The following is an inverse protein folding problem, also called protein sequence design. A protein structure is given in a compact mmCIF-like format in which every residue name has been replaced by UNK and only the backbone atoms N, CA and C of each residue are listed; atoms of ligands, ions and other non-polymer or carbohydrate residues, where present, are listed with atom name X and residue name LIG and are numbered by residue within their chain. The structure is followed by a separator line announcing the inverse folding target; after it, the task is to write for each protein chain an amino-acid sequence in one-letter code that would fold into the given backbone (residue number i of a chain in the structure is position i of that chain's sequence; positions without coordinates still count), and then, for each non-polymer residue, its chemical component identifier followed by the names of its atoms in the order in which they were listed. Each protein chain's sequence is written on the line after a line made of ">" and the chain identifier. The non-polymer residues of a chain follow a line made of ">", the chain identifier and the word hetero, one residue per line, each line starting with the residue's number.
data_IF_168087686363
#
_entry.id   IF_168087686363
#
_cell.length_a   1.000
_cell.length_b   1.000
_cell.length_c   1.000
_cell.angle_alpha   90.00
_cell.angle_beta   90.00
_cell.angle_gamma   90.00
#
_symmetry.space_group_name_H-M   'P 1'
#
loop_
_entity.id
_entity.type
_entity.pdbx_description
1 polymer ?
#
# COMPACT_ATOMS: atom_id res chain seq x y z
N UNK A 1 8.55 -1.53 20.07
CA UNK A 1 8.01 -2.78 19.18
C UNK A 1 7.53 -2.26 17.62
N UNK A 2 8.26 -2.53 17.03
CA UNK A 2 8.17 -2.52 15.56
C UNK A 2 8.04 -3.56 14.56
N UNK A 3 7.86 -4.62 15.25
CA UNK A 3 8.33 -6.28 14.26
C UNK A 3 6.75 -6.84 13.95
N UNK A 4 5.69 -6.40 14.98
CA UNK A 4 4.59 -6.80 15.00
C UNK A 4 3.82 -6.33 14.16
N UNK A 5 4.03 -5.39 13.57
CA UNK A 5 3.26 -4.59 12.99
C UNK A 5 2.90 -4.65 11.61
N UNK A 6 4.36 -5.24 10.74
CA UNK A 6 4.47 -5.39 9.70
C UNK A 6 3.96 -6.60 9.30
N UNK A 7 4.18 -7.62 10.01
CA UNK A 7 3.34 -8.95 9.85
C UNK A 7 2.01 -8.66 9.86
N UNK A 8 1.24 -8.12 9.98
CA UNK A 8 -0.24 -7.77 9.84
C UNK A 8 -0.28 -6.74 8.71
N UNK A 9 0.32 -6.01 8.07
CA UNK A 9 0.21 -5.50 7.16
C UNK A 9 0.33 -6.45 5.96
N UNK A 10 1.69 -7.09 5.96
CA UNK A 10 1.97 -8.30 4.97
C UNK A 10 0.94 -8.75 5.02
N UNK A 11 0.02 -9.60 5.64
CA UNK A 11 -0.83 -10.57 5.97
C UNK A 11 -2.22 -10.02 4.80
N UNK A 12 -2.14 -8.29 5.51
CA UNK A 12 -3.80 -7.56 4.85
C UNK A 12 -3.55 -7.80 3.18
N UNK A 13 -2.38 -7.38 2.69
CA UNK A 13 -1.72 -7.11 1.69
C UNK A 13 -2.05 -8.76 0.66
N UNK A 14 -1.67 -9.33 1.45
CA UNK A 14 -1.90 -10.84 0.48
C UNK A 14 -2.98 -11.40 0.50
N UNK A 15 -3.65 -10.96 1.53
CA UNK A 15 -5.37 -11.14 1.11
C UNK A 15 -6.02 -10.35 0.34
N UNK A 16 -5.38 -8.95 0.34
CA UNK A 16 -5.95 -8.02 -0.88
C UNK A 16 -5.35 -8.54 -2.04
N UNK A 17 -3.95 -8.93 -2.39
CA UNK A 17 -3.63 -9.63 -3.87
C UNK A 17 -4.13 -10.59 -3.82
N UNK A 18 -5.05 -11.65 -3.34
CA UNK A 18 -5.85 -12.68 -3.55
C UNK A 18 -6.64 -12.22 -3.61
N UNK A 19 -7.43 -11.43 -3.67
CA UNK A 19 -9.37 -11.00 -4.20
C UNK A 19 -9.18 -10.75 -6.02
N UNK A 20 -9.85 -11.94 -6.53
CA UNK A 20 -10.44 -12.21 -8.26
C UNK A 20 -10.80 -10.36 -8.16
N UNK A 21 -11.44 -9.63 -7.47
CA UNK A 21 -11.77 -8.21 -7.51
C UNK A 21 -11.25 -6.98 -6.54
N UNK A 22 -10.68 -6.53 -6.98
CA UNK A 22 -10.08 -5.47 -5.74
C UNK A 22 -10.94 -4.28 -5.54
N UNK A 23 -12.15 -4.35 -6.40
CA UNK A 23 -13.52 -3.67 -5.75
C UNK A 23 -14.12 -4.52 -5.08
N UNK A 24 -14.13 -5.28 -4.86
CA UNK A 24 -15.18 -6.20 -3.77
C UNK A 24 -15.31 -4.94 -2.61
N UNK A 25 -16.31 -5.80 -1.50
CA UNK A 25 -17.03 -5.40 -1.00
C UNK A 25 -15.39 -5.84 0.54
N UNK A 26 -15.10 -6.99 -0.01
CA UNK A 26 -14.21 -7.75 0.69
C UNK A 26 -12.65 -7.14 0.58
N UNK A 27 -12.42 -6.66 -0.85
CA UNK A 27 -11.24 -5.88 -0.66
C UNK A 27 -11.43 -4.43 -0.13
N UNK A 28 -12.48 -3.88 -0.06
CA UNK A 28 -12.54 -2.54 0.77
C UNK A 28 -12.50 -2.93 1.81
N UNK A 29 -12.82 -4.39 2.86
CA UNK A 29 -12.92 -4.25 4.23
C UNK A 29 -11.44 -4.67 4.77
N UNK A 30 -10.75 -5.09 3.39
CA UNK A 30 -9.27 -5.30 3.74
C UNK A 30 -8.36 -3.56 3.27
N UNK A 31 -9.10 -2.75 2.73
CA UNK A 31 -8.77 -1.17 2.55
C UNK A 31 -8.65 -1.11 4.59
N UNK A 32 -9.89 -0.92 4.74
CA UNK A 32 -10.68 0.10 5.88
C UNK A 32 -9.36 -1.00 7.51
N UNK A 33 -8.99 -1.62 7.12
CA UNK A 33 -8.36 -2.71 8.42
C UNK A 33 -6.68 -2.20 8.24
N UNK A 34 -6.38 -2.16 6.41
CA UNK A 34 -5.30 -1.57 6.49
C UNK A 34 -4.73 -0.46 6.74
N UNK A 35 -5.65 0.50 6.83
CA UNK A 35 -5.53 1.78 7.18
C UNK A 35 -5.90 1.98 8.65
N UNK A 36 -6.32 0.87 9.13
CA UNK A 36 -6.19 1.01 11.05
C UNK A 36 -5.03 0.61 11.43
N UNK A 37 -3.76 0.19 10.67
CA UNK A 37 -2.81 0.10 11.08
C UNK A 37 -2.28 1.31 11.49
N UNK A 38 -2.11 2.29 10.21
CA UNK A 38 -1.72 3.72 10.50
C UNK A 38 -0.53 3.93 9.38
N UNK A 39 0.29 5.14 9.54
CA UNK A 39 1.33 5.15 8.78
C UNK A 39 2.52 4.08 8.67
N UNK A 40 2.57 3.13 9.12
CA UNK A 40 3.57 2.01 9.24
C UNK A 40 3.04 0.97 8.02
N UNK A 41 2.27 1.45 7.27
CA UNK A 41 1.48 0.81 6.39
C UNK A 41 2.27 0.93 5.04
N UNK A 42 2.70 2.31 4.72
CA UNK A 42 3.51 2.74 3.69
C UNK A 42 4.43 2.12 3.15
N UNK A 43 5.14 1.28 3.69
CA UNK A 43 6.33 0.68 3.14
C UNK A 43 6.01 -0.37 2.72
N UNK A 44 5.31 -1.20 3.07
CA UNK A 44 4.34 -2.52 3.10
C UNK A 44 3.69 -2.03 1.91
N UNK A 45 2.83 -1.01 1.58
CA UNK A 45 2.35 -0.94 -0.02
C UNK A 45 3.19 -0.60 -1.39
N UNK A 46 3.89 0.06 -0.74
CA UNK A 46 4.94 1.12 -1.71
C UNK A 46 6.02 -0.74 -2.59
N UNK A 47 6.12 -1.45 -1.36
CA UNK A 47 6.67 -3.00 -1.69
C UNK A 47 5.87 -3.51 -2.15
N UNK A 48 4.27 -3.76 -1.82
CA UNK A 48 3.74 -4.57 -3.02
C UNK A 48 3.27 -4.38 -4.33
N UNK A 49 3.45 -3.09 -4.40
CA UNK A 49 3.12 -2.09 -5.89
C UNK A 49 4.23 -2.82 -7.03
N UNK A 50 5.03 -3.31 -6.62
CA UNK A 50 6.28 -3.65 -7.45
C UNK A 50 5.51 -5.02 -8.08
N UNK A 51 4.39 -6.09 -7.51
CA UNK A 51 3.61 -7.19 -7.87
C UNK A 51 2.18 -6.54 -8.41
N UNK A 52 2.03 -5.76 -8.19
CA UNK A 52 0.72 -5.58 -8.61
C UNK A 52 0.27 -5.43 -9.86
N UNK A 53 -1.34 -5.70 -10.24
CA UNK A 53 -1.51 -5.33 -11.37
C UNK A 53 -2.63 -3.72 -11.61
N UNK A 54 -2.95 -3.38 -12.57
CA UNK A 54 -3.60 -2.15 -12.62
C UNK A 54 -4.71 -2.15 -12.03
N UNK A 55 -5.38 -2.52 -11.30
CA UNK A 55 -6.89 -2.90 -10.54
C UNK A 55 -6.16 -2.72 -9.01
N UNK A 56 -5.21 -3.27 -8.45
CA UNK A 56 -4.56 -3.36 -7.51
C UNK A 56 -3.70 -2.22 -7.18
N UNK A 57 -3.28 -1.94 -8.27
CA UNK A 57 -2.35 -0.54 -8.23
C UNK A 57 -3.40 0.80 -7.99
N UNK A 58 -4.17 0.63 -8.27
CA UNK A 58 -5.45 1.86 -7.49
C UNK A 58 -5.64 1.70 -6.45
N UNK A 59 -6.11 0.83 -6.13
CA UNK A 59 -6.24 0.62 -4.36
C UNK A 59 -5.01 0.93 -3.63
N UNK A 60 -3.81 0.38 -4.13
CA UNK A 60 -2.69 0.85 -3.16
C UNK A 60 -2.34 2.07 -3.19
N UNK A 61 -2.88 2.58 -4.39
CA UNK A 61 -2.47 4.76 -4.30
C UNK A 61 -3.89 4.99 -3.64
N UNK A 62 -4.88 4.64 -3.73
CA UNK A 62 -5.59 5.10 -2.35
C UNK A 62 -5.28 5.41 -0.97
N UNK A 63 -4.80 3.78 -0.51
CA UNK A 63 -4.47 3.81 0.73
C UNK A 63 -3.09 4.76 1.08
N UNK A 64 -1.71 4.57 -0.11
CA UNK A 64 -0.88 5.93 0.21
C UNK A 64 -1.60 7.33 -0.06
N UNK A 65 -2.30 7.67 -0.57
CA UNK A 65 -3.09 8.84 -0.70
C UNK A 65 -3.53 9.28 0.54
N UNK A 66 -4.22 8.28 1.40
CA UNK A 66 -4.53 8.98 2.76
C UNK A 66 -3.52 8.75 3.97
N UNK A 67 -2.02 8.25 3.37
CA UNK A 67 -1.05 8.78 4.59
C UNK A 67 -0.23 10.08 3.86
N UNK A 68 -0.48 10.44 2.84
CA UNK A 68 0.46 11.50 2.14
C UNK A 68 0.07 13.12 3.52
N UNK A 69 1.51 13.13 3.89
CA UNK A 69 1.87 14.42 5.01
C UNK A 69 3.37 14.61 5.28
N UNK A 70 3.65 15.32 5.60
CA UNK A 70 4.56 16.22 6.24
C UNK A 70 6.16 15.18 6.86
N UNK A 71 4.69 14.27 7.91
CA UNK A 71 5.57 13.39 8.96
C UNK A 71 5.96 12.13 8.47
N UNK A 72 5.41 11.89 6.99
CA UNK A 72 5.11 10.07 6.56
C UNK A 72 6.19 10.45 4.82
N UNK A 73 6.24 11.73 4.42
CA UNK A 73 7.11 11.88 3.45
C UNK A 73 8.09 11.09 3.35
N UNK A 74 8.91 10.85 4.42
CA UNK A 74 10.24 10.26 4.51
C UNK A 74 9.98 8.51 3.83
N UNK A 75 8.64 8.39 4.11
CA UNK A 75 8.81 6.53 3.42
C UNK A 75 8.37 6.51 1.66
N UNK A 76 7.69 8.06 1.33
CA UNK A 76 7.55 7.82 -0.04
C UNK A 76 8.78 8.44 -0.84
N UNK A 77 9.64 8.76 -0.04
CA UNK A 77 11.52 9.08 -1.19
C UNK A 77 12.00 7.84 -0.97
N UNK A 78 11.57 6.66 -0.64
CA UNK A 78 12.17 5.71 -1.04
C UNK A 78 10.99 4.76 -2.50
N UNK A 79 9.96 4.91 -2.32
CA UNK A 79 9.15 4.90 -3.64
C UNK A 79 9.35 5.46 -4.64
N UNK A 80 9.64 6.93 -4.96
CA UNK A 80 10.05 7.81 -5.83
C UNK A 80 11.57 7.47 -6.44
N UNK A 81 12.21 6.41 -5.63
CA UNK A 81 13.65 6.60 -5.80
C UNK A 81 14.00 4.83 -6.35
N UNK A 82 12.61 4.20 -6.34
CA UNK A 82 12.39 2.93 -7.01
C UNK A 82 12.96 2.65 -8.41
N UNK A 83 13.47 1.74 -8.75
CA UNK A 83 13.99 0.99 -9.96
C UNK A 83 12.61 0.61 -10.97
N UNK A 84 11.82 0.44 -10.07
CA UNK A 84 10.24 0.31 -11.10
C UNK A 84 9.65 0.99 -11.45
N UNK A 85 9.40 0.87 -12.75
CA UNK A 85 8.70 2.18 -12.96
C UNK A 85 7.49 2.68 -12.97
N UNK A 86 6.70 1.19 -12.68
CA UNK A 86 5.37 1.33 -11.41
C UNK A 86 5.35 1.57 -10.20
N UNK A 87 6.27 1.60 -9.79
CA UNK A 87 6.26 1.56 -8.04
C UNK A 87 6.40 3.68 -8.03
N UNK A 88 7.43 3.74 -9.18
CA UNK A 88 7.64 5.20 -9.10
C UNK A 88 6.52 6.15 -9.42
N UNK A 89 5.78 5.32 -10.87
CA UNK A 89 4.52 6.42 -10.72
C UNK A 89 3.30 6.23 -10.04
N UNK A 90 3.33 5.28 -9.40
CA UNK A 90 2.48 4.59 -7.87
C UNK A 90 2.61 5.74 -6.93
N UNK A 91 3.60 5.73 -6.40
CA UNK A 91 3.97 6.63 -5.41
C UNK A 91 4.07 8.01 -5.70
N UNK A 92 4.17 8.73 -6.99
CA UNK A 92 4.16 9.75 -7.33
C UNK A 92 2.38 10.22 -7.55
N UNK A 93 1.99 9.49 -7.73
CA UNK A 93 0.58 9.85 -8.00
C UNK A 93 -0.13 9.60 -6.82
N UNK A 94 -0.19 9.28 -6.07
CA UNK A 94 -0.57 8.99 -4.30
C UNK A 94 -0.44 10.42 -3.62
#
# INVERSE_FOLDING_TARGET
>A
MAILGGFRADQLISQLVGETDANSPAAHKLVERMKKIGPKVIPRVIDALAMSDKSHTIVFVDILASYVSDKTLKFYKDGLSDGGERVVKATAWA
#
